data_IF_283030522384
#
_entry.id   IF_283030522384
#
_cell.length_a   1.000
_cell.length_b   1.000
_cell.length_c   1.000
_cell.angle_alpha   90.00
_cell.angle_beta   90.00
_cell.angle_gamma   90.00
#
_symmetry.space_group_name_H-M   'P 1'
#
loop_
_entity.id
_entity.type
_entity.pdbx_description
1 polymer ?
#
# COMPACT_ATOMS: atom_id res chain seq x y z
N UNK A 1 15.23 22.27 -10.47
CA UNK A 1 15.85 22.15 -9.45
C UNK A 1 15.33 23.14 -7.93
N UNK A 2 13.91 22.71 -7.70
CA UNK A 2 13.48 22.82 -6.45
C UNK A 2 12.66 21.91 -6.08
N UNK A 3 12.80 21.15 -6.51
CA UNK A 3 11.78 19.63 -5.63
C UNK A 3 12.41 19.35 -4.18
N UNK A 4 13.31 20.03 -3.62
CA UNK A 4 13.57 18.61 -2.53
C UNK A 4 13.40 19.33 -1.31
N UNK A 5 12.84 20.27 -0.30
CA UNK A 5 12.59 20.59 1.04
C UNK A 5 11.31 20.13 1.18
N UNK A 6 10.25 20.68 0.53
CA UNK A 6 8.95 20.30 0.83
C UNK A 6 8.43 19.07 0.37
N UNK A 7 8.95 18.37 -0.67
CA UNK A 7 8.36 17.21 -0.83
C UNK A 7 9.10 16.14 -0.04
N UNK A 8 10.36 15.98 0.46
CA UNK A 8 11.26 15.21 1.83
C UNK A 8 10.38 15.74 2.99
N UNK A 9 9.57 16.17 3.22
CA UNK A 9 8.88 16.71 4.58
C UNK A 9 7.51 16.22 4.48
N UNK A 10 6.92 16.31 3.48
CA UNK A 10 5.26 16.45 2.90
C UNK A 10 5.32 14.96 2.98
N UNK A 11 5.62 14.08 2.02
CA UNK A 11 5.90 12.89 2.08
C UNK A 11 5.49 11.95 3.19
N UNK A 12 7.04 11.97 4.06
CA UNK A 12 6.75 10.94 4.94
C UNK A 12 5.80 11.42 6.49
N UNK A 13 5.46 12.66 6.27
CA UNK A 13 4.47 13.17 7.25
C UNK A 13 3.64 12.63 6.86
N UNK A 14 2.82 12.92 5.04
CA UNK A 14 1.42 11.91 5.02
C UNK A 14 1.86 10.56 5.21
N UNK A 15 2.53 9.79 5.12
CA UNK A 15 2.32 8.79 5.12
C UNK A 15 2.48 7.96 6.48
N UNK A 16 2.88 8.47 7.80
CA UNK A 16 2.94 8.35 8.86
C UNK A 16 1.20 9.52 8.99
N UNK A 17 0.48 9.62 9.09
CA UNK A 17 -0.94 9.79 8.88
C UNK A 17 -1.50 8.71 8.21
N UNK A 18 -1.39 8.78 7.17
CA UNK A 18 -2.33 7.93 6.12
C UNK A 18 -2.02 6.23 7.51
N UNK A 19 -0.61 5.88 7.62
CA UNK A 19 -0.84 4.54 8.34
C UNK A 19 -1.24 4.58 9.87
N UNK A 20 -1.21 5.87 10.55
CA UNK A 20 -2.33 5.95 11.71
C UNK A 20 -3.66 5.94 11.42
N UNK A 21 -3.95 6.41 10.59
CA UNK A 21 -5.56 6.38 10.10
C UNK A 21 -5.75 4.86 9.58
N UNK A 22 -5.11 4.39 8.86
CA UNK A 22 -5.30 2.62 8.85
C UNK A 22 -4.94 1.76 10.19
N UNK A 23 -4.07 2.01 10.99
CA UNK A 23 -4.20 1.33 12.58
C UNK A 23 -5.49 1.82 13.47
N UNK A 24 -6.28 3.23 13.13
CA UNK A 24 -7.52 3.10 13.83
C UNK A 24 -8.28 2.55 13.66
N UNK A 25 -8.43 2.35 12.25
CA UNK A 25 -9.43 1.41 11.62
C UNK A 25 -9.52 0.06 11.97
N UNK A 26 -8.38 -0.57 12.43
CA UNK A 26 -8.09 -1.72 12.40
C UNK A 26 -8.63 -2.20 13.86
N UNK A 27 -9.68 -3.13 13.78
CA UNK A 27 -10.36 -3.95 15.02
C UNK A 27 -9.66 -5.44 15.43
N UNK A 28 -9.31 -5.12 17.09
CA UNK A 28 -8.69 -6.61 17.44
C UNK A 28 -9.71 -7.83 16.33
N UNK A 29 -11.08 -7.67 16.32
CA UNK A 29 -11.96 -8.81 16.00
C UNK A 29 -11.72 -8.78 14.44
N UNK A 30 -10.75 -8.24 13.85
CA UNK A 30 -10.31 -8.47 12.02
C UNK A 30 -9.20 -9.23 11.95
N UNK A 31 -8.62 -9.55 13.70
CA UNK A 31 -7.88 -10.69 13.90
C UNK A 31 -7.93 -12.40 14.22
N UNK A 32 -9.46 -11.90 14.63
CA UNK A 32 -9.82 -13.26 14.96
C UNK A 32 -10.89 -14.09 13.81
N UNK A 33 -11.03 -13.20 12.87
CA UNK A 33 -11.55 -14.02 11.66
C UNK A 33 -10.75 -14.59 10.72
N UNK A 34 -9.51 -14.38 10.93
CA UNK A 34 -8.22 -14.87 10.87
C UNK A 34 -7.84 -16.35 10.77
N UNK A 35 -8.77 -16.64 12.23
CA UNK A 35 -8.73 -18.01 12.42
C UNK A 35 -10.37 -18.77 12.48
N UNK A 36 -10.98 -18.20 12.27
CA UNK A 36 -12.62 -18.44 12.03
C UNK A 36 -12.75 -18.77 10.43
N UNK A 37 -11.93 -18.14 9.24
CA UNK A 37 -12.13 -19.01 7.85
C UNK A 37 -10.44 -18.87 7.52
N UNK A 38 -9.17 -19.53 7.92
CA UNK A 38 -8.13 -19.44 7.28
C UNK A 38 -8.25 -19.81 5.43
N UNK A 39 -8.22 -20.73 4.93
CA UNK A 39 -8.61 -21.16 3.74
C UNK A 39 -9.38 -20.16 3.00
N UNK A 40 -10.36 -19.75 2.92
CA UNK A 40 -10.47 -18.52 2.07
C UNK A 40 -9.55 -17.22 2.16
N UNK A 41 -8.69 -16.76 3.32
CA UNK A 41 -8.15 -15.74 3.69
C UNK A 41 -6.51 -16.38 3.01
N UNK A 42 -6.49 -17.31 3.25
CA UNK A 42 -4.78 -18.14 2.62
C UNK A 42 -5.18 -18.04 0.93
N UNK A 43 -6.10 -18.50 0.18
CA UNK A 43 -6.47 -18.73 -0.85
C UNK A 43 -6.18 -17.06 -1.60
N UNK A 44 -7.00 -15.61 -0.71
CA UNK A 44 -7.17 -14.94 -1.07
C UNK A 44 -5.84 -13.91 -1.28
N UNK A 45 -4.98 -14.01 0.06
CA UNK A 45 -3.39 -14.05 -0.10
C UNK A 45 -2.22 -14.47 -0.71
N UNK A 46 -2.61 -15.70 -1.56
CA UNK A 46 -1.69 -15.96 -2.21
C UNK A 46 -2.15 -15.55 -3.99
N UNK A 47 -3.49 -15.39 -4.14
CA UNK A 47 -3.84 -14.43 -5.45
C UNK A 47 -3.05 -13.22 -5.55
N UNK A 48 -2.85 -12.54 -4.41
CA UNK A 48 -2.74 -10.70 -4.24
C UNK A 48 -1.42 -10.96 -4.14
N UNK A 49 -0.55 -11.68 -3.36
CA UNK A 49 1.35 -11.84 -3.25
C UNK A 49 1.89 -12.12 -4.29
N UNK A 50 1.26 -13.53 -4.58
CA UNK A 50 1.97 -14.20 -6.13
C UNK A 50 1.25 -14.58 -7.20
N UNK A 51 0.05 -14.35 -7.42
CA UNK A 51 -0.89 -14.34 -8.44
C UNK A 51 -0.98 -13.05 -9.19
N UNK A 52 -0.98 -12.28 -8.50
CA UNK A 52 -1.67 -10.60 -9.51
C UNK A 52 0.29 -10.20 -9.88
N UNK A 53 0.93 -10.55 -8.91
CA UNK A 53 2.32 -9.79 -9.28
C UNK A 53 2.92 -10.87 -10.57
N UNK A 54 2.71 -12.01 -10.69
CA UNK A 54 3.42 -12.92 -11.54
C UNK A 54 2.30 -12.51 -13.01
N UNK A 55 1.23 -12.62 -12.82
CA UNK A 55 0.25 -12.32 -14.09
C UNK A 55 0.56 -10.58 -14.60
N UNK A 56 1.14 -9.69 -13.95
CA UNK A 56 1.57 -8.49 -14.02
C UNK A 56 2.94 -8.76 -14.46
N UNK A 57 3.95 -9.40 -14.00
CA UNK A 57 4.92 -9.26 -14.69
C UNK A 57 4.83 -10.07 -15.87
N UNK A 58 4.32 -11.04 -15.85
CA UNK A 58 3.66 -11.85 -17.44
C UNK A 58 3.67 -10.36 -18.93
N UNK A 59 2.69 -9.85 -18.17
CA UNK A 59 2.14 -8.72 -19.34
C UNK A 59 3.20 -7.88 -19.48
N UNK A 60 3.99 -6.94 -18.49
CA UNK A 60 5.12 -6.51 -18.76
C UNK A 60 6.41 -6.63 -19.27
N UNK A 61 6.39 -8.05 -19.25
CA UNK A 61 7.59 -8.32 -19.66
C UNK A 61 7.15 -8.43 -21.73
N UNK A 62 6.16 -8.68 -22.16
CA UNK A 62 5.55 -8.98 -23.41
C UNK A 62 5.16 -7.05 -23.55
N UNK A 63 4.85 -6.13 -22.85
CA UNK A 63 4.22 -4.94 -23.63
C UNK A 63 5.83 -4.36 -24.34
N UNK A 64 6.56 -4.57 -23.93
CA UNK A 64 7.58 -3.31 -24.42
C UNK A 64 7.39 -2.24 -23.69
N UNK A 65 7.22 -2.13 -22.59
CA UNK A 65 7.37 -1.17 -21.86
C UNK A 65 8.45 -0.19 -21.51
N UNK A 66 8.79 0.98 -21.03
CA UNK A 66 10.10 1.32 -20.31
C UNK A 66 10.63 1.04 -19.14
N UNK A 67 11.33 0.58 -18.74
CA UNK A 67 11.84 -0.17 -17.20
C UNK A 67 11.19 0.76 -16.07
N UNK A 68 11.00 2.02 -15.79
CA UNK A 68 10.48 2.65 -15.24
C UNK A 68 9.12 2.32 -15.06
N UNK A 69 8.13 2.02 -16.47
CA UNK A 69 6.66 1.76 -15.78
C UNK A 69 6.63 0.47 -15.74
N UNK A 70 8.02 -0.53 -15.73
CA UNK A 70 7.60 -2.11 -15.85
C UNK A 70 7.60 -1.97 -13.99
N UNK A 71 8.64 -1.25 -13.84
CA UNK A 71 9.11 -1.30 -11.60
C UNK A 71 7.55 -0.38 -11.44
N UNK A 72 6.80 0.17 -12.02
CA UNK A 72 5.85 0.99 -11.59
C UNK A 72 4.61 0.04 -11.42
N UNK A 73 4.56 -0.34 -12.52
CA UNK A 73 3.56 -1.54 -12.65
C UNK A 73 3.60 -2.34 -11.68
N UNK A 74 4.52 -3.14 -11.44
CA UNK A 74 5.04 -4.27 -10.60
C UNK A 74 4.96 -3.87 -9.22
N UNK A 75 4.83 -2.17 -8.91
CA UNK A 75 4.93 -1.48 -7.69
C UNK A 75 3.36 -1.97 -6.86
N UNK A 76 2.71 -1.45 -8.62
CA UNK A 76 1.35 -1.56 -8.39
C UNK A 76 0.54 -2.68 -7.57
N UNK A 77 1.22 -4.03 -7.93
CA UNK A 77 0.68 -5.23 -8.32
C UNK A 77 1.14 -5.54 -7.25
N UNK A 78 2.26 -5.45 -6.57
CA UNK A 78 2.58 -5.78 -4.94
C UNK A 78 1.69 -5.04 -3.79
N UNK A 79 1.35 -3.82 -4.39
CA UNK A 79 0.33 -2.82 -2.80
C UNK A 79 -0.47 -3.74 -2.77
N UNK A 80 -0.21 -3.58 -1.46
CA UNK A 80 -1.92 -4.22 -0.51
C UNK A 80 -3.43 -3.60 -0.95
N UNK A 81 -4.19 -4.46 -0.43
CA UNK A 81 -5.62 -4.33 -1.08
C UNK A 81 -6.21 -2.69 -0.18
N UNK A 82 -6.51 -1.40 -1.78
CA UNK A 82 -7.32 -0.81 -1.42
C UNK A 82 -8.50 -0.64 0.20
N UNK A 83 -8.59 0.50 0.66
CA UNK A 83 -9.60 0.26 1.39
C UNK A 83 -10.77 0.32 0.93
N UNK A 84 -10.93 0.82 -0.54
CA UNK A 84 -12.21 0.96 -1.64
C UNK A 84 -12.39 -0.51 -1.52
N UNK A 85 -11.97 -1.68 -1.72
CA UNK A 85 -12.08 -2.85 -2.06
C UNK A 85 -13.72 -3.02 -0.89
N UNK A 86 -13.49 -2.81 0.36
CA UNK A 86 -14.54 -2.90 1.40
C UNK A 86 -15.42 -2.62 0.90
N UNK A 87 -15.93 -1.60 0.40
CA UNK A 87 -16.79 -0.46 -0.02
C UNK A 87 -17.21 -1.72 -1.71
N UNK A 88 -16.45 -1.94 -2.52
CA UNK A 88 -16.94 -3.15 -3.36
C UNK A 88 -17.51 -4.46 -2.94
N UNK A 89 -16.96 -4.65 -2.35
CA UNK A 89 -17.18 -6.26 -1.63
C UNK A 89 -18.40 -5.82 -1.18
N UNK A 90 -19.06 -4.92 -0.78
CA UNK A 90 -20.12 -4.54 -0.10
C UNK A 90 -21.09 -4.51 -0.95
N UNK A 91 -20.88 -3.61 -1.80
CA UNK A 91 -21.97 -3.41 -3.06
C UNK A 91 -22.17 -4.61 -4.16
N UNK A 92 -21.24 -5.03 -3.65
CA UNK A 92 -21.15 -7.01 -4.39
C UNK A 92 -21.89 -7.92 -3.83
N UNK A 93 -22.15 -7.72 -2.45
CA UNK A 93 -22.82 -8.52 -1.48
C UNK A 93 -21.95 -9.62 -1.27
N UNK A 94 -20.94 -9.26 -1.19
CA UNK A 94 -19.91 -10.06 -0.73
C UNK A 94 -19.53 -10.07 0.78
N UNK A 95 -18.46 -10.34 1.49
CA UNK A 95 -18.40 -10.79 2.69
C UNK A 95 -17.28 -9.59 3.17
N UNK A 96 -18.11 -8.25 3.72
CA UNK A 96 -17.09 -7.30 4.24
C UNK A 96 -16.33 -7.38 5.35
N UNK A 97 -16.74 -8.43 6.12
CA UNK A 97 -15.69 -8.63 7.16
C UNK A 97 -14.31 -9.48 6.84
N UNK A 98 -14.48 -10.31 5.73
CA UNK A 98 -13.39 -11.48 4.87
C UNK A 98 -12.44 -10.01 4.31
N UNK A 99 -13.50 -9.11 3.43
CA UNK A 99 -12.52 -8.22 2.80
C UNK A 99 -11.40 -7.09 3.90
N UNK A 100 -12.25 -6.80 4.89
CA UNK A 100 -11.65 -5.97 6.23
C UNK A 100 -10.26 -6.87 6.15
N UNK A 101 -10.52 -8.03 6.85
CA UNK A 101 -9.64 -9.19 7.33
C UNK A 101 -8.49 -8.99 6.42
N UNK A 102 -8.78 -9.07 5.27
CA UNK A 102 -8.04 -9.42 4.24
C UNK A 102 -6.66 -8.14 3.32
N UNK A 103 -7.75 -7.01 3.56
CA UNK A 103 -6.69 -5.89 3.55
C UNK A 103 -6.38 -5.49 4.71
N UNK A 104 -6.01 -5.83 5.93
CA UNK A 104 -5.38 -5.51 6.90
C UNK A 104 -3.82 -6.46 7.31
N UNK A 105 -4.51 -7.98 6.35
CA UNK A 105 -2.95 -8.54 6.78
C UNK A 105 -2.60 -8.31 5.26
N UNK A 106 -3.08 -8.53 4.58
CA UNK A 106 -2.20 -7.81 3.15
C UNK A 106 -0.97 -6.70 3.06
N UNK A 107 -1.92 -5.93 4.21
CA UNK A 107 -1.32 -4.89 4.59
C UNK A 107 0.17 -4.77 5.43
N UNK A 108 -0.32 -5.35 6.34
CA UNK A 108 1.14 -6.04 7.29
C UNK A 108 2.01 -7.18 6.07
N UNK A 109 1.47 -8.12 5.32
CA UNK A 109 2.26 -9.04 4.70
C UNK A 109 3.62 -7.66 3.36
N UNK A 110 2.53 -6.75 2.79
CA UNK A 110 2.70 -5.57 1.67
C UNK A 110 4.47 -5.45 2.20
N UNK A 111 4.58 -5.07 4.18
CA UNK A 111 5.53 -4.17 4.52
C UNK A 111 6.73 -4.95 4.30
N UNK A 112 6.61 -6.35 3.33
CA UNK A 112 8.28 -7.37 3.48
C UNK A 112 7.69 -7.83 2.15
N UNK A 113 6.67 -8.01 1.52
CA UNK A 113 6.35 -8.32 -0.29
C UNK A 113 6.81 -7.24 -0.91
N UNK A 114 6.03 -5.87 -0.83
CA UNK A 114 6.57 -5.10 -1.37
C UNK A 114 8.16 -4.61 -1.71
N UNK A 115 8.73 -4.43 -1.01
CA UNK A 115 10.47 -4.04 -1.33
C UNK A 115 10.83 -5.68 -1.79
N UNK A 116 10.05 -7.37 -1.80
CA UNK A 116 11.21 -7.70 -2.46
C UNK A 116 10.72 -7.47 -3.85
N UNK A 117 9.15 -7.73 -4.09
CA UNK A 117 8.99 -8.05 -5.39
C UNK A 117 9.51 -6.38 -6.04
N UNK A 118 9.69 -5.12 -5.85
CA UNK A 118 10.50 -4.02 -6.63
C UNK A 118 11.65 -4.46 -6.26
N UNK A 119 12.78 -4.97 -5.57
CA UNK A 119 13.94 -5.02 -5.26
C UNK A 119 14.10 -6.20 -7.09
N UNK A 120 13.34 -7.49 -6.88
CA UNK A 120 13.66 -8.21 -7.66
C UNK A 120 13.11 -7.49 -9.56
N UNK A 121 12.10 -6.63 -9.28
CA UNK A 121 11.46 -6.11 -10.79
C UNK A 121 13.04 -4.74 -10.95
N UNK A 122 13.36 -4.46 -9.73
CA UNK A 122 14.85 -3.44 -11.03
C UNK A 122 16.05 -4.23 -10.78
N UNK A 123 16.33 -5.28 -10.28
CA UNK A 123 17.23 -6.41 -10.85
C UNK A 123 16.64 -6.81 -12.28
N UNK A 124 15.53 -7.29 -12.37
CA UNK A 124 15.05 -7.60 -14.12
C UNK A 124 15.16 -6.85 -14.84
N UNK A 125 14.68 -5.17 -14.82
CA UNK A 125 14.27 -4.35 -15.77
C UNK A 125 15.50 -3.46 -16.07
N UNK A 126 16.20 -3.49 -15.54
CA UNK A 126 17.28 -2.30 -14.66
C UNK A 126 19.20 -2.92 -14.94
N UNK A 127 18.77 -4.03 -14.12
CA UNK A 127 19.86 -4.96 -14.13
C UNK A 127 20.61 -4.37 -12.82
N UNK A 128 21.77 -5.19 -12.08
CA UNK A 128 22.40 -4.96 -11.16
C UNK A 128 22.96 -3.40 -10.52
N UNK A 129 22.76 -2.36 -11.43
CA UNK A 129 23.15 -1.49 -10.68
C UNK A 129 21.92 -0.46 -10.32
N UNK A 130 20.91 -0.75 -10.62
CA UNK A 130 19.67 0.18 -9.94
C UNK A 130 19.16 -0.62 -8.62
N UNK A 131 19.28 -1.74 -8.28
CA UNK A 131 19.10 -2.70 -7.39
C UNK A 131 18.90 -1.05 -6.18
N UNK A 132 17.63 -1.13 -5.45
CA UNK A 132 17.89 -0.73 -3.93
C UNK A 132 18.79 -1.25 -3.35
N UNK A 133 19.98 -1.09 -2.78
CA UNK A 133 20.43 -1.70 -1.96
C UNK A 133 19.74 -1.41 -1.05
N UNK A 134 19.29 -2.68 -0.18
CA UNK A 134 18.03 -2.95 1.18
C UNK A 134 19.41 -3.32 2.22
N UNK A 135 20.37 -1.59 2.49
CA UNK A 135 20.68 -2.31 4.30
C UNK A 135 19.97 -2.53 5.08
N UNK A 136 20.13 -3.05 6.15
CA UNK A 136 19.31 -3.35 6.75
C UNK A 136 18.76 -2.26 7.55
N UNK A 137 19.64 -1.40 7.66
CA UNK A 137 18.92 -0.17 8.39
C UNK A 137 17.94 0.89 7.33
N UNK A 138 18.07 0.90 6.00
CA UNK A 138 16.71 1.09 5.13
C UNK A 138 16.09 0.61 5.54
N UNK A 139 15.89 -0.48 5.07
CA UNK A 139 14.62 -1.20 6.09
C UNK A 139 14.20 -1.62 6.99
N UNK A 140 14.81 -1.65 8.25
CA UNK A 140 14.47 -1.26 9.51
C UNK A 140 13.77 0.26 9.41
N UNK A 141 13.87 1.06 9.20
CA UNK A 141 13.53 2.81 8.52
C UNK A 141 12.50 2.67 8.12
N UNK A 142 12.40 2.02 7.03
CA UNK A 142 10.97 2.03 6.87
C UNK A 142 9.97 1.22 7.46
N UNK A 143 10.14 0.14 8.25
CA UNK A 143 9.25 -0.70 8.69
C UNK A 143 9.07 -0.06 9.91
N UNK A 144 10.50 1.40 10.64
CA UNK A 144 9.31 1.66 11.58
C UNK A 144 9.11 2.72 11.55
N UNK A 145 8.94 3.45 10.10
CA UNK A 145 7.73 4.83 9.86
C UNK A 145 6.63 3.91 9.29
N UNK A 146 6.37 2.61 8.93
CA UNK A 146 4.92 2.17 9.06
C UNK A 146 4.63 1.59 10.12
N UNK A 147 5.19 0.51 10.87
CA UNK A 147 4.67 -0.32 12.01
C UNK A 147 4.60 0.60 12.77
N UNK A 148 5.15 1.93 13.64
CA UNK A 148 5.16 2.51 14.59
C UNK A 148 3.78 3.46 14.38
N UNK A 149 3.45 3.96 13.71
CA UNK A 149 2.27 4.89 13.43
C UNK A 149 1.02 3.86 13.53
N UNK A 150 1.15 2.93 12.70
CA UNK A 150 0.16 1.31 12.43
C UNK A 150 -0.30 1.36 14.45
N UNK A 151 1.28 0.74 14.49
CA UNK A 151 1.00 0.33 16.20
C UNK A 151 0.58 1.07 17.59
N UNK A 152 0.69 2.15 17.06
CA UNK A 152 -0.20 3.82 17.87
C UNK A 152 -1.65 3.64 17.81
N UNK A 153 -1.74 3.78 16.47
CA UNK A 153 -3.59 3.64 15.43
C UNK A 153 -3.83 2.47 16.37
N UNK A 154 -3.61 1.47 16.17
CA UNK A 154 -4.09 0.08 17.08
C UNK A 154 -4.15 0.05 18.51
N UNK A 155 -2.93 0.74 18.99
CA UNK A 155 -3.04 0.92 20.56
C UNK A 155 -4.26 1.57 21.19
N UNK A 156 -4.30 2.95 20.47
CA UNK A 156 -5.31 3.42 21.01
C UNK A 156 -6.93 3.33 20.08
N UNK A 157 -6.81 3.04 19.87
CA UNK A 157 -8.00 2.21 19.25
C UNK A 157 -8.80 1.01 19.90
N UNK A 158 -7.97 0.76 20.89
CA UNK A 158 -8.34 -0.89 21.39
C UNK A 158 -8.42 -0.13 23.20
N UNK A 159 -7.32 1.27 23.78
CA UNK A 159 -7.74 1.72 24.68
C UNK A 159 -8.82 2.74 24.91
N UNK A 160 -9.16 3.46 23.79
CA UNK A 160 -9.60 4.28 23.77
C UNK A 160 -10.72 4.39 22.37
N UNK A 161 -11.82 3.04 22.52
CA UNK A 161 -12.67 3.40 21.42
C UNK A 161 -13.41 4.32 21.01
N UNK A 162 -13.83 5.46 21.73
CA UNK A 162 -14.89 6.36 21.98
C UNK A 162 -13.92 7.57 21.01
N UNK A 163 -12.67 7.95 20.98
CA UNK A 163 -11.71 8.74 20.84
C UNK A 163 -11.11 8.02 19.09
N UNK A 164 -10.71 6.85 19.41
CA UNK A 164 -10.57 6.12 18.06
C UNK A 164 -11.79 6.53 16.77
N UNK A 165 -13.51 6.37 17.07
CA UNK A 165 -14.27 6.43 16.37
C UNK A 165 -14.76 7.88 16.31
N UNK A 166 -14.34 8.77 17.17
CA UNK A 166 -14.40 10.39 16.67
C UNK A 166 -12.92 10.57 15.73
N UNK A 167 -12.25 10.06 16.08
CA UNK A 167 -10.78 10.21 14.79
C UNK A 167 -10.96 9.94 13.74
N UNK A 168 -11.27 8.55 13.61
CA UNK A 168 -11.40 8.22 12.20
C UNK A 168 -11.91 8.20 11.46
N UNK A 169 -13.02 9.61 11.20
CA UNK A 169 -13.74 10.49 10.23
C UNK A 169 -12.96 11.24 9.55
N UNK A 170 -12.45 12.30 10.39
CA UNK A 170 -11.53 13.68 10.56
C UNK A 170 -9.97 12.86 9.70
N UNK A 171 -9.37 11.80 10.58
CA UNK A 171 -8.33 11.15 9.93
C UNK A 171 -8.11 10.58 8.84
N UNK A 172 -9.05 9.99 8.06
CA UNK A 172 -9.31 9.31 6.80
C UNK A 172 -9.93 10.05 5.61
N UNK A 173 -10.59 11.30 6.36
CA UNK A 173 -10.76 12.52 5.38
C UNK A 173 -9.32 13.33 4.98
N UNK A 174 -8.88 13.53 6.03
CA UNK A 174 -7.22 14.03 5.71
C UNK A 174 -6.54 13.22 5.01
N UNK A 175 -6.28 12.02 4.91
CA UNK A 175 -5.74 11.11 4.56
C UNK A 175 -6.22 10.76 3.25
N UNK A 176 -7.22 10.69 2.93
CA UNK A 176 -7.83 11.18 1.42
C UNK A 176 -7.70 12.25 0.63
N UNK A 177 -7.73 13.65 1.25
CA UNK A 177 -7.21 14.56 0.81
C UNK A 177 -5.80 15.25 0.31
N UNK A 178 -5.14 14.62 1.37
CA UNK A 178 -3.59 14.25 1.06
C UNK A 178 -3.24 13.27 0.07
N UNK A 179 -3.73 11.98 -0.32
CA UNK A 179 -3.61 11.45 -1.01
C UNK A 179 -4.06 12.01 -2.62
N UNK A 180 -5.02 12.65 -2.54
CA UNK A 180 -5.87 13.21 -3.59
C UNK A 180 -4.98 14.29 -4.32
N UNK A 181 -4.13 15.19 -3.51
CA UNK A 181 -3.40 16.15 -3.61
C UNK A 181 -2.33 15.73 -4.19
N UNK A 182 -1.48 14.87 -3.60
CA UNK A 182 -0.09 14.04 -4.18
C UNK A 182 -0.58 13.14 -5.63
N UNK A 183 -1.58 12.74 -6.19
CA UNK A 183 -2.01 12.11 -6.91
C UNK A 183 -1.95 12.97 -7.94
N UNK A 184 -2.72 14.57 -7.69
CA UNK A 184 -3.03 15.45 -8.52
C UNK A 184 -1.60 16.61 -8.63
N UNK A 185 -0.95 16.16 -8.02
CA UNK A 185 1.16 16.93 -8.31
C UNK A 185 1.34 15.75 -9.27
N UNK A 186 1.49 14.16 -9.16
CA UNK A 186 1.94 13.71 -9.78
C UNK A 186 1.21 13.52 -11.05
N UNK A 187 0.39 13.42 -11.29
CA UNK A 187 -0.34 13.96 -12.26
C UNK A 187 0.28 15.19 -13.73
N UNK A 188 0.50 16.37 -12.78
CA UNK A 188 0.89 17.69 -13.54
C UNK A 188 2.64 17.44 -13.55
N UNK A 189 3.34 16.79 -12.51
CA UNK A 189 4.61 16.70 -12.73
C UNK A 189 4.73 15.66 -14.20
N UNK A 190 4.35 14.58 -13.99
CA UNK A 190 4.22 13.39 -14.94
C UNK A 190 3.28 14.05 -16.12
N UNK A 191 2.96 14.69 -16.68
CA UNK A 191 1.88 15.26 -17.68
C UNK A 191 2.87 14.95 -19.08
N UNK A 192 3.99 14.95 -19.21
CA UNK A 192 4.53 14.42 -20.48
C UNK A 192 4.52 12.77 -20.42
N UNK A 193 4.62 11.90 -19.57
CA UNK A 193 4.83 10.61 -19.56
C UNK A 193 3.32 10.17 -19.94
N UNK A 194 2.14 10.94 -19.31
CA UNK A 194 0.70 10.40 -19.49
C UNK A 194 0.04 11.02 -21.40
N UNK A 195 1.07 12.41 -21.50
CA UNK A 195 0.42 12.49 -23.24
C UNK A 195 1.81 11.87 -24.29
N UNK A 196 2.77 10.96 -23.73
CA UNK A 196 3.35 9.99 -24.58
C UNK A 196 2.70 8.94 -24.93
N UNK A 197 2.15 8.09 -23.66
CA UNK A 197 1.76 7.30 -23.57
C UNK A 197 0.43 6.29 -22.98
N UNK A 198 -0.45 7.97 -22.55
CA UNK A 198 -1.93 7.80 -22.07
C UNK A 198 -3.03 7.73 -23.31
N UNK A 199 -4.01 7.71 -23.43
CA UNK A 199 -5.10 7.47 -24.43
C UNK A 199 -5.30 8.60 -25.13
#
# INVERSE_FOLDING_TARGET
MQSSATFNIFLPVALVIIMLGLGLSLKLQDFLQVVLRPKALLVALIVQILVLPVLCFGIVSVSALPPAMAVGMMLLAASPGAPSAVLFTHLAKGDTALSLTLTAISSMVALVSVPLITNFSLLHFYGAGHVIPLPIEKFLQFFAVVLVPVSIGVAVRHRYTALAERLEGPVKLLATLFLAAVVIFAVVDQRQVIVTWGP
#
